data_IF_796079765290
#
_entry.id   IF_796079765290
#
_cell.length_a   1.000
_cell.length_b   1.000
_cell.length_c   1.000
_cell.angle_alpha   90.00
_cell.angle_beta   90.00
_cell.angle_gamma   90.00
#
_symmetry.space_group_name_H-M   'P 1'
#
loop_
_entity.id
_entity.type
_entity.pdbx_description
1 polymer ?
#
# COMPACT_ATOMS: atom_id res chain seq x y z
N UNK A 1 -5.59 1.29 6.08
CA UNK A 1 -7.45 2.06 5.78
C UNK A 1 -7.99 1.99 6.92
N UNK A 2 -8.37 2.75 7.46
CA UNK A 2 -9.27 3.04 8.71
C UNK A 2 -10.73 2.46 8.43
N UNK A 3 -11.01 1.06 9.05
CA UNK A 3 -12.62 1.08 9.09
C UNK A 3 -13.23 1.48 10.47
N UNK A 4 -14.22 2.19 10.20
CA UNK A 4 -14.78 2.38 11.59
C UNK A 4 -16.14 2.09 10.55
N UNK A 5 -17.04 1.03 11.62
CA UNK A 5 -18.30 0.35 10.97
C UNK A 5 -18.39 0.32 12.97
N UNK A 6 -19.15 1.01 13.01
CA UNK A 6 -20.05 0.57 14.15
C UNK A 6 -20.38 -0.59 14.03
N UNK A 7 -20.03 -2.03 14.50
CA UNK A 7 -21.11 -3.29 14.55
C UNK A 7 -19.65 -3.87 14.39
N UNK A 8 -19.75 -5.25 14.71
CA UNK A 8 -18.98 -7.05 14.56
C UNK A 8 -18.21 -6.27 13.08
N UNK A 9 -17.01 -6.26 13.30
CA UNK A 9 -15.95 -6.70 12.02
C UNK A 9 -16.24 -7.77 11.55
N UNK A 10 -17.24 -8.42 10.13
CA UNK A 10 -16.74 -8.80 9.57
C UNK A 10 -15.17 -8.27 8.76
N UNK A 11 -14.20 -9.55 9.24
CA UNK A 11 -12.80 -9.13 8.75
C UNK A 11 -12.76 -10.12 7.39
N UNK A 12 -13.98 -9.96 6.77
CA UNK A 12 -14.11 -10.67 5.13
C UNK A 12 -14.36 -9.27 3.80
N UNK A 13 -13.33 -9.61 3.40
CA UNK A 13 -13.54 -8.75 2.26
C UNK A 13 -14.27 -7.54 2.22
N UNK A 14 -13.99 -6.34 1.26
CA UNK A 14 -15.05 -5.52 0.68
C UNK A 14 -16.34 -5.75 0.05
N UNK A 15 -17.13 -4.99 0.31
CA UNK A 15 -18.57 -5.06 -0.38
C UNK A 15 -18.16 -4.26 -1.83
N UNK A 16 -18.74 -5.01 -3.05
CA UNK A 16 -17.88 -3.83 -4.16
C UNK A 16 -18.74 -3.08 -4.01
N UNK A 17 -18.36 -1.68 -4.60
CA UNK A 17 -18.98 -1.18 -5.23
C UNK A 17 -19.12 -1.07 -6.25
N UNK A 18 -21.00 -0.95 -6.77
CA UNK A 18 -21.35 -0.96 -7.61
C UNK A 18 -21.44 0.36 -8.15
N UNK A 19 -21.80 0.41 -9.57
CA UNK A 19 -21.22 1.79 -10.50
C UNK A 19 -23.10 2.39 -9.66
N UNK A 20 -24.06 1.49 -9.93
CA UNK A 20 -24.98 2.45 -9.44
C UNK A 20 -25.35 3.45 -7.66
N UNK A 21 -23.95 2.84 -7.12
CA UNK A 21 -23.98 3.01 -5.76
C UNK A 21 -22.75 4.10 -5.75
N UNK A 22 -22.26 5.19 -6.64
CA UNK A 22 -21.71 6.47 -7.08
C UNK A 22 -23.16 7.32 -7.27
N UNK A 23 -23.14 8.07 -6.60
CA UNK A 23 -23.98 9.57 -6.23
C UNK A 23 -23.43 10.60 -7.48
N UNK A 24 -22.12 10.94 -8.01
CA UNK A 24 -21.87 12.22 -8.47
C UNK A 24 -20.40 11.17 -9.46
N UNK A 25 -20.56 11.55 -10.91
CA UNK A 25 -19.58 11.17 -11.69
C UNK A 25 -18.02 11.17 -10.97
N UNK A 26 -17.21 10.81 -11.62
CA UNK A 26 -16.23 10.41 -10.65
C UNK A 26 -14.68 11.48 -12.03
N UNK A 27 -15.45 11.86 -13.14
CA UNK A 27 -14.56 12.49 -13.97
C UNK A 27 -15.77 13.40 -14.70
N UNK A 28 -15.83 14.27 -15.34
CA UNK A 28 -16.40 14.37 -16.74
C UNK A 28 -16.11 14.22 -17.89
N UNK A 29 -14.82 14.14 -18.11
CA UNK A 29 -14.44 12.93 -19.52
C UNK A 29 -15.20 11.84 -19.23
N UNK A 30 -15.85 10.99 -20.31
CA UNK A 30 -16.34 9.76 -20.35
C UNK A 30 -15.08 9.13 -20.43
N UNK A 31 -14.44 9.25 -20.92
CA UNK A 31 -13.19 7.97 -21.06
C UNK A 31 -12.48 7.65 -20.13
N UNK A 32 -12.20 8.68 -18.97
CA UNK A 32 -11.76 8.61 -17.98
C UNK A 32 -12.61 8.46 -17.07
N UNK A 33 -13.87 8.87 -16.51
CA UNK A 33 -14.71 8.03 -15.95
C UNK A 33 -15.12 6.60 -16.28
N UNK A 34 -15.43 6.01 -17.60
CA UNK A 34 -15.10 4.78 -17.71
C UNK A 34 -14.57 4.03 -16.97
N UNK A 35 -12.95 4.17 -17.08
CA UNK A 35 -11.53 3.73 -16.09
C UNK A 35 -11.72 4.09 -14.98
N UNK A 36 -12.54 5.05 -14.17
CA UNK A 36 -12.52 4.99 -12.99
C UNK A 36 -13.60 4.24 -12.21
N UNK A 37 -14.64 4.25 -13.46
CA UNK A 37 -15.76 2.94 -12.83
C UNK A 37 -15.42 1.38 -12.77
N UNK A 38 -14.27 1.36 -13.99
CA UNK A 38 -13.66 0.02 -14.04
C UNK A 38 -12.67 -0.36 -12.71
N UNK A 39 -12.00 0.85 -12.25
CA UNK A 39 -11.30 0.34 -11.36
C UNK A 39 -12.38 -0.17 -9.88
N UNK A 40 -13.65 0.41 -9.69
CA UNK A 40 -14.62 0.48 -8.49
C UNK A 40 -15.08 -0.55 -8.88
N UNK A 41 -15.55 -1.14 -9.86
CA UNK A 41 -16.13 -2.03 -10.30
C UNK A 41 -15.48 -3.75 -9.91
N UNK A 42 -14.50 -3.73 -9.69
CA UNK A 42 -13.30 -5.41 -9.67
C UNK A 42 -13.83 -5.38 -7.44
N UNK A 43 -14.74 -5.95 -7.22
CA UNK A 43 -14.51 -6.94 -6.01
C UNK A 43 -12.84 -7.41 -6.33
N UNK A 44 -12.07 -6.44 -5.37
CA UNK A 44 -10.95 -6.73 -4.73
C UNK A 44 -11.27 -7.48 -3.29
N UNK A 45 -11.23 -8.80 -2.86
CA UNK A 45 -10.96 -9.40 -1.49
C UNK A 45 -9.77 -8.37 -1.15
N UNK A 46 -9.87 -7.68 -0.16
CA UNK A 46 -8.72 -6.95 1.13
C UNK A 46 -8.05 -8.15 1.52
N UNK A 47 -6.81 -9.00 1.32
CA UNK A 47 -6.54 -9.57 2.19
C UNK A 47 -5.77 -9.50 3.44
N UNK A 48 -6.33 -10.50 4.50
CA UNK A 48 -5.87 -10.04 5.85
C UNK A 48 -4.25 -10.12 5.67
N UNK A 49 -3.45 -8.96 6.98
CA UNK A 49 -2.49 -8.98 6.89
C UNK A 49 -2.26 -9.20 8.29
N UNK A 50 -2.96 -8.81 9.30
CA UNK A 50 -2.56 -9.27 10.49
C UNK A 50 -4.00 -8.86 11.99
N UNK A 51 -4.35 -9.83 12.55
CA UNK A 51 -4.88 -9.30 14.02
C UNK A 51 -4.16 -9.64 14.88
N UNK A 52 -3.68 -8.32 16.04
CA UNK A 52 -3.52 -7.95 17.02
C UNK A 52 -4.65 -8.11 18.14
N UNK A 53 -4.37 -8.63 19.40
CA UNK A 53 -5.34 -8.13 20.25
C UNK A 53 -4.02 -7.26 21.18
N UNK A 54 -4.33 -6.35 22.06
CA UNK A 54 -4.02 -5.56 22.60
C UNK A 54 -4.28 -5.04 24.25
N UNK A 55 -3.54 -5.39 25.31
CA UNK A 55 -4.64 -5.11 26.41
C UNK A 55 -4.34 -3.69 26.98
N UNK A 56 -5.02 -3.04 27.71
CA UNK A 56 -4.58 -1.84 28.58
C UNK A 56 -3.08 -2.14 29.32
N UNK A 57 -2.80 -3.33 29.50
CA UNK A 57 -1.36 -3.35 30.61
C UNK A 57 -0.64 -3.53 29.44
N UNK A 58 -1.04 -3.58 28.42
CA UNK A 58 0.70 -3.58 27.54
C UNK A 58 1.04 -5.19 26.67
N UNK A 59 -0.70 -5.86 27.17
CA UNK A 59 0.50 -7.16 26.48
C UNK A 59 -0.41 -7.01 24.57
N UNK A 60 0.64 -7.87 23.78
CA UNK A 60 -0.10 -7.90 22.71
C UNK A 60 0.20 -9.40 22.18
N UNK A 61 -0.96 -9.44 21.42
CA UNK A 61 -1.22 -11.47 21.21
C UNK A 61 -1.67 -10.99 19.65
N UNK A 62 -0.47 -11.81 18.99
CA UNK A 62 -1.03 -12.05 17.12
C UNK A 62 -2.17 -13.50 17.08
N UNK A 63 -3.24 -12.85 16.65
CA UNK A 63 -4.64 -13.22 16.41
C UNK A 63 -4.94 -14.26 15.04
N UNK A 64 -3.91 -13.31 14.10
CA UNK A 64 -4.48 -13.86 12.63
C UNK A 64 -4.52 -15.48 12.52
N UNK A 65 -3.71 -16.31 12.98
CA UNK A 65 -4.17 -17.46 13.13
C UNK A 65 -5.30 -18.02 13.38
N UNK A 66 -6.34 -17.26 14.58
CA UNK A 66 -7.56 -17.42 15.31
C UNK A 66 -8.56 -17.10 14.34
N UNK A 67 -8.31 -16.44 12.99
CA UNK A 67 -9.37 -16.07 11.94
C UNK A 67 -9.69 -17.82 11.14
N UNK A 68 -11.05 -18.11 10.94
CA UNK A 68 -11.39 -18.62 10.31
C UNK A 68 -11.75 -18.44 8.74
N UNK A 69 -11.83 -19.29 7.82
CA UNK A 69 -12.26 -19.15 6.49
C UNK A 69 -13.53 -18.10 6.50
N UNK A 70 -14.14 -18.17 7.29
CA UNK A 70 -15.56 -17.31 7.14
C UNK A 70 -15.51 -15.79 7.60
N UNK A 71 -14.12 -15.49 8.21
CA UNK A 71 -13.95 -14.08 9.04
C UNK A 71 -14.47 -14.26 10.80
N UNK A 72 -14.56 -15.55 11.16
CA UNK A 72 -15.00 -15.60 12.20
C UNK A 72 -13.43 -15.51 12.96
N UNK A 73 -13.58 -14.30 13.79
CA UNK A 73 -12.13 -14.79 15.33
C UNK A 73 -12.55 -16.02 16.55
N UNK A 74 -11.88 -16.95 16.13
CA UNK A 74 -11.89 -17.75 17.48
C UNK A 74 -10.75 -17.88 18.43
N UNK A 75 -11.27 -16.46 19.37
CA UNK A 75 -10.72 -16.74 20.69
C UNK A 75 -11.42 -15.96 21.74
N UNK A 76 -11.38 -16.19 22.81
CA UNK A 76 -11.75 -16.16 24.01
C UNK A 76 -10.86 -14.93 24.80
N UNK A 77 -10.88 -13.90 24.73
CA UNK A 77 -10.09 -12.74 25.24
C UNK A 77 -9.94 -13.10 26.97
N UNK A 78 -8.59 -12.67 27.50
CA UNK A 78 -8.58 -13.32 28.85
C UNK A 78 -9.24 -12.42 29.61
N UNK A 79 -8.99 -11.98 30.93
CA UNK A 79 -9.91 -11.14 32.40
C UNK A 79 -9.56 -9.61 31.74
N UNK A 80 -9.76 -9.03 31.28
CA UNK A 80 -9.42 -7.18 31.14
C UNK A 80 -9.95 -6.45 30.01
N UNK A 81 -9.53 -5.50 29.73
CA UNK A 81 -10.08 -4.77 28.56
C UNK A 81 -8.88 -4.84 26.79
N UNK A 82 -9.36 -5.42 25.98
CA UNK A 82 -8.52 -5.62 24.95
C UNK A 82 -9.69 -4.65 23.40
N UNK A 83 -8.29 -4.35 23.21
CA UNK A 83 -8.25 -3.55 21.47
C UNK A 83 -8.01 -4.71 20.22
N UNK A 84 -8.90 -4.82 19.93
CA UNK A 84 -8.88 -5.85 18.56
C UNK A 84 -7.84 -4.95 17.00
N UNK A 85 -6.91 -4.98 16.81
CA UNK A 85 -6.53 -4.41 15.41
C UNK A 85 -6.74 -5.34 14.42
N UNK A 86 -7.00 -5.04 13.07
CA UNK A 86 -7.26 -5.66 12.24
C UNK A 86 -6.85 -4.99 11.00
N UNK A 87 -5.91 -5.18 10.01
CA UNK A 87 -5.11 -5.10 9.16
C UNK A 87 -5.22 -5.62 7.76
N UNK A 88 -5.96 -4.77 6.87
CA UNK A 88 -6.31 -6.16 5.59
C UNK A 88 -5.00 -4.48 4.58
N UNK A 89 -5.30 -5.42 3.44
CA UNK A 89 -3.66 -4.59 2.01
C UNK A 89 -4.81 -4.52 1.00
N UNK A 90 -5.54 -2.87 1.23
CA UNK A 90 -5.87 -2.35 0.15
C UNK A 90 -5.34 -2.28 -1.05
N UNK A 91 -5.79 -2.35 -2.22
CA UNK A 91 -5.30 -1.33 -3.70
C UNK A 91 -5.54 0.27 -3.31
N UNK A 92 -4.41 0.79 -4.02
CA UNK A 92 -4.21 1.71 -3.87
C UNK A 92 -5.34 2.59 -4.85
N UNK A 93 -5.87 2.00 -6.04
CA UNK A 93 -6.42 2.67 -6.75
C UNK A 93 -5.99 3.26 -8.02
N UNK A 94 -4.92 3.67 -8.01
CA UNK A 94 -4.37 4.82 -9.06
C UNK A 94 -4.32 3.80 -10.00
N UNK A 95 -4.90 4.58 -11.58
CA UNK A 95 -3.91 3.58 -12.74
C UNK A 95 -3.21 4.99 -13.20
N UNK A 96 -1.96 4.46 -14.57
CA UNK A 96 -1.29 5.40 -15.16
C UNK A 96 -1.94 6.02 -15.90
N UNK A 97 -1.85 7.40 -15.63
CA UNK A 97 -2.76 7.94 -16.29
C UNK A 97 -2.41 8.47 -18.09
N UNK A 98 -3.60 8.66 -18.97
CA UNK A 98 -2.92 8.88 -20.42
C UNK A 98 -2.21 7.90 -20.80
N UNK A 99 -2.17 6.74 -20.65
CA UNK A 99 -1.23 5.84 -20.83
C UNK A 99 -1.67 5.55 -22.63
N UNK A 100 -0.83 4.92 -22.79
CA UNK A 100 -0.56 4.62 -24.49
C UNK A 100 -1.25 3.39 -24.79
N UNK A 101 -2.24 2.87 -26.16
CA UNK A 101 -3.12 1.85 -26.27
C UNK A 101 -1.48 0.93 -25.54
N UNK A 102 -2.11 -0.28 -24.87
CA UNK A 102 -1.79 -1.56 -24.01
C UNK A 102 -0.57 -1.29 -23.18
N UNK A 103 -0.78 -0.29 -22.94
CA UNK A 103 -0.43 0.23 -21.66
C UNK A 103 -1.17 0.69 -19.82
N UNK A 104 -2.37 0.77 -20.38
CA UNK A 104 -3.30 0.70 -19.46
C UNK A 104 -2.99 -0.16 -18.48
N UNK A 105 -3.03 0.25 -16.57
CA UNK A 105 -2.86 -0.36 -15.43
C UNK A 105 -2.42 -0.31 -14.26
N UNK A 106 -2.44 -0.56 -13.31
CA UNK A 106 -1.94 -0.10 -12.04
C UNK A 106 -0.93 0.32 -12.00
N UNK A 107 -0.84 1.52 -11.00
CA UNK A 107 1.02 1.69 -10.64
C UNK A 107 1.63 1.21 -9.96
N UNK A 108 2.74 1.13 -10.28
CA UNK A 108 4.01 -0.22 -9.51
C UNK A 108 3.58 0.39 -7.96
N UNK A 109 3.87 -0.65 -7.05
CA UNK A 109 4.27 -0.70 -6.39
C UNK A 109 5.89 0.18 -6.17
N UNK A 110 5.73 1.88 -5.68
CA UNK A 110 7.26 2.20 -5.21
C UNK A 110 7.99 2.01 -4.29
N UNK A 111 7.38 1.14 -3.15
CA UNK A 111 8.07 0.47 -2.04
C UNK A 111 8.74 -1.00 -1.42
N UNK A 112 8.35 -1.54 -3.06
CA UNK A 112 8.94 -3.14 -3.21
C UNK A 112 10.18 -2.98 -4.69
N UNK A 113 11.21 -2.69 -4.01
CA UNK A 113 12.29 -3.25 -4.76
C UNK A 113 12.19 -4.27 -5.73
N UNK A 114 11.77 -5.16 -5.55
CA UNK A 114 11.15 -6.24 -6.50
C UNK A 114 10.38 -5.63 -7.52
N UNK A 115 9.54 -4.98 -7.52
CA UNK A 115 8.34 -4.21 -8.33
C UNK A 115 9.11 -3.44 -9.29
N UNK A 116 10.54 -2.98 -8.89
CA UNK A 116 10.76 -1.69 -9.48
C UNK A 116 11.53 -2.55 -10.62
N UNK A 117 12.49 -3.39 -10.02
CA UNK A 117 13.15 -4.55 -10.76
C UNK A 117 12.36 -4.83 -12.09
N UNK A 118 11.31 -5.39 -11.50
CA UNK A 118 10.27 -6.17 -12.90
C UNK A 118 10.25 -4.93 -13.76
N UNK A 119 9.86 -3.82 -12.99
CA UNK A 119 9.00 -2.80 -14.23
C UNK A 119 10.25 -2.66 -15.15
N UNK A 120 11.69 -1.92 -14.69
CA UNK A 120 12.80 -1.94 -15.20
C UNK A 120 13.03 -2.65 -16.25
N UNK A 121 13.03 -4.01 -15.79
CA UNK A 121 13.45 -5.19 -16.97
C UNK A 121 12.63 -4.98 -18.21
N UNK A 122 11.33 -4.83 -18.11
CA UNK A 122 10.87 -4.25 -19.62
C UNK A 122 11.54 -3.54 -20.44
N UNK A 123 11.98 -2.26 -20.37
CA UNK A 123 12.98 -1.18 -21.07
C UNK A 123 14.33 -2.04 -21.23
N UNK A 124 14.65 -3.10 -20.60
CA UNK A 124 16.05 -3.80 -20.37
C UNK A 124 15.52 -4.96 -22.30
N UNK A 125 14.47 -5.79 -22.08
CA UNK A 125 14.38 -6.25 -22.47
C UNK A 125 13.39 -5.68 -24.08
N UNK A 126 12.76 -4.20 -23.71
CA UNK A 126 12.94 -3.53 -24.90
C UNK A 126 13.90 -2.42 -25.82
N UNK A 127 14.51 -2.43 -24.93
CA UNK A 127 16.28 -2.14 -25.49
C UNK A 127 17.09 -3.17 -26.03
N UNK A 128 16.52 -4.26 -25.58
CA UNK A 128 18.01 -5.23 -26.83
C UNK A 128 18.44 -4.85 -27.61
N UNK A 129 19.54 -4.55 -27.80
CA UNK A 129 19.62 -5.04 -29.61
C UNK A 129 19.68 -3.29 -30.06
N UNK A 130 19.04 -2.59 -29.23
CA UNK A 130 18.75 -1.21 -29.86
C UNK A 130 20.46 0.01 -29.52
N UNK A 131 20.64 0.56 -30.62
CA UNK A 131 21.26 1.76 -29.74
C UNK A 131 20.70 2.79 -29.47
N UNK A 132 20.91 3.13 -28.52
CA UNK A 132 20.37 3.86 -27.26
C UNK A 132 21.61 5.12 -27.09
N UNK A 133 22.26 5.06 -27.85
CA UNK A 133 23.27 6.62 -27.46
C UNK A 133 23.20 7.86 -27.39
N UNK A 134 22.04 8.09 -28.17
CA UNK A 134 21.10 8.96 -27.74
C UNK A 134 21.02 9.84 -26.55
N UNK A 135 20.15 8.46 -25.94
CA UNK A 135 19.59 9.04 -24.56
C UNK A 135 20.66 9.50 -23.92
N UNK A 136 20.22 10.69 -22.85
CA UNK A 136 20.84 10.80 -21.75
C UNK A 136 20.04 10.94 -20.32
N UNK A 137 19.38 10.80 -20.36
CA UNK A 137 18.39 10.63 -19.07
C UNK A 137 17.11 9.49 -19.71
N UNK A 138 16.44 9.27 -18.06
CA UNK A 138 15.58 8.66 -18.39
C UNK A 138 15.00 9.30 -17.52
N UNK A 139 13.49 10.00 -18.05
CA UNK A 139 12.60 11.00 -17.54
C UNK A 139 11.25 10.04 -16.78
N UNK A 140 10.91 10.48 -15.41
CA UNK A 140 10.03 10.29 -14.45
C UNK A 140 9.13 11.67 -13.85
N UNK A 141 7.56 11.54 -14.63
CA UNK A 141 7.08 11.92 -13.61
C UNK A 141 7.08 12.35 -12.64
N UNK A 142 6.22 13.55 -11.79
CA UNK A 142 5.33 13.34 -10.79
C UNK A 142 5.34 12.17 -9.81
N UNK A 143 5.36 11.82 -8.80
CA UNK A 143 4.87 10.98 -7.83
C UNK A 143 3.53 11.13 -7.42
N UNK A 144 2.63 11.08 -8.43
CA UNK A 144 0.90 11.23 -8.41
C UNK A 144 0.55 9.75 -7.66
N UNK A 145 0.13 9.64 -7.12
CA UNK A 145 -0.57 8.89 -5.60
C UNK A 145 -1.86 9.56 -5.14
N UNK A 146 -2.10 10.54 -4.94
CA UNK A 146 -3.05 11.21 -3.86
C UNK A 146 -4.14 11.91 -3.93
N UNK A 147 -4.87 11.39 -5.80
CA UNK A 147 -6.10 11.61 -6.24
C UNK A 147 -6.84 10.05 -6.12
N UNK A 148 -6.43 8.89 -5.73
CA UNK A 148 -6.66 7.81 -5.73
C UNK A 148 -7.26 7.52 -4.46
N UNK A 149 -8.54 6.59 -4.60
CA UNK A 149 -9.28 6.17 -3.35
C UNK A 149 -8.51 5.84 -1.83
N UNK A 150 -7.31 5.01 -2.65
CA UNK A 150 -6.50 4.31 -1.60
C UNK A 150 -5.42 5.56 -1.13
N UNK A 151 -4.84 5.14 0.05
CA UNK A 151 -3.34 5.75 0.23
C UNK A 151 -2.09 4.77 -0.23
N UNK A 152 -1.50 5.52 -0.88
CA UNK A 152 -0.35 5.48 -1.32
C UNK A 152 0.62 4.64 0.22
N UNK A 153 0.54 3.93 1.42
CA UNK A 153 1.03 3.77 2.42
C UNK A 153 1.76 2.41 2.66
N UNK A 154 1.34 1.45 1.90
CA UNK A 154 2.05 0.01 2.01
C UNK A 154 2.65 -0.43 1.50
N UNK A 155 3.60 -1.74 1.61
CA UNK A 155 3.88 -2.90 0.87
C UNK A 155 4.33 -4.11 1.24
N UNK A 156 3.79 -5.07 0.93
CA UNK A 156 3.81 -6.74 1.71
C UNK A 156 5.35 -6.63 2.80
N UNK A 157 6.11 -6.54 2.49
CA UNK A 157 7.01 -6.00 2.94
C UNK A 157 7.30 -5.42 4.25
N UNK A 158 6.16 -4.06 4.66
CA UNK A 158 6.38 -3.23 5.09
C UNK A 158 6.97 -3.39 6.91
N UNK A 159 6.52 -4.42 7.24
CA UNK A 159 6.44 -4.33 8.71
C UNK A 159 8.00 -5.18 9.00
N UNK A 160 8.50 -5.92 8.20
CA UNK A 160 10.15 -6.11 8.39
C UNK A 160 11.05 -5.43 7.32
N UNK A 161 10.57 -4.49 6.69
CA UNK A 161 11.17 -3.07 6.49
C UNK A 161 10.99 -2.05 7.53
N UNK A 162 9.29 -1.83 8.79
CA UNK A 162 9.80 -1.11 9.48
C UNK A 162 11.16 -1.54 10.71
N UNK A 163 10.91 -2.37 10.97
CA UNK A 163 11.76 -3.29 12.13
C UNK A 163 13.13 -3.21 11.84
N UNK A 164 13.63 -3.14 10.71
CA UNK A 164 15.07 -3.15 9.91
C UNK A 164 15.50 -1.51 9.99
N UNK A 165 14.31 -0.59 9.98
CA UNK A 165 14.63 0.77 9.95
C UNK A 165 14.67 1.68 10.89
N UNK A 166 13.56 1.11 11.72
CA UNK A 166 13.22 1.93 13.40
C UNK A 166 13.33 0.73 14.33
N UNK A 167 14.40 -0.34 14.26
CA UNK A 167 14.43 -1.10 15.37
C UNK A 167 13.57 -1.83 16.39
N UNK A 168 12.49 -1.61 15.86
CA UNK A 168 10.93 -2.14 16.66
C UNK A 168 10.11 -2.61 15.90
N UNK A 169 9.45 -3.53 16.30
CA UNK A 169 8.23 -4.79 15.55
C UNK A 169 6.99 -3.34 15.51
N UNK A 170 6.19 -3.10 14.84
CA UNK A 170 5.19 -2.33 14.50
C UNK A 170 3.86 -2.77 14.90
N UNK A 171 4.09 -4.06 14.47
CA UNK A 171 2.87 -5.14 15.22
C UNK A 171 2.34 -4.66 16.44
N UNK A 172 3.46 -4.81 17.46
CA UNK A 172 2.96 -4.53 18.69
C UNK A 172 2.41 -2.85 19.24
N UNK A 173 2.49 -2.18 18.15
CA UNK A 173 2.16 -0.27 18.19
C UNK A 173 1.04 -0.66 17.61
N UNK A 174 0.15 -1.19 17.23
CA UNK A 174 -0.77 -0.96 16.09
C UNK A 174 -1.80 0.02 16.82
N UNK A 175 -2.14 -0.49 17.93
CA UNK A 175 -3.30 0.83 18.67
C UNK A 175 -2.84 2.53 18.63
N UNK A 176 -1.56 2.49 19.33
CA UNK A 176 -0.87 3.63 18.34
C UNK A 176 -0.51 4.41 17.00
N UNK A 177 -0.29 3.61 15.91
CA UNK A 177 -0.66 3.73 14.81
C UNK A 177 -1.92 4.26 14.26
N UNK A 178 -3.18 3.55 15.11
CA UNK A 178 -4.39 4.17 14.48
C UNK A 178 -4.94 5.00 15.43
N UNK A 179 -4.20 5.68 16.55
CA UNK A 179 -4.07 6.41 17.53
C UNK A 179 -5.05 6.20 18.27
N UNK A 180 -5.29 5.36 19.05
CA UNK A 180 -5.91 4.86 20.15
C UNK A 180 -5.00 4.77 21.72
N UNK A 181 -3.96 5.41 21.90
CA UNK A 181 -2.52 5.36 22.44
C UNK A 181 -2.85 6.99 23.10
N UNK A 182 -1.52 6.91 23.72
CA UNK A 182 -1.29 8.39 24.57
C UNK A 182 -0.92 9.15 22.85
N UNK A 183 -1.45 10.41 23.08
CA UNK A 183 -1.22 11.24 22.14
C UNK A 183 0.09 11.76 21.58
N UNK A 184 1.56 11.21 22.70
CA UNK A 184 2.85 11.30 22.35
C UNK A 184 3.52 10.25 21.62
N UNK A 185 2.77 9.22 22.34
CA UNK A 185 3.10 7.35 21.66
C UNK A 185 2.26 7.34 20.15
N UNK A 186 1.39 7.82 19.83
CA UNK A 186 0.42 7.68 18.55
C UNK A 186 1.72 8.80 18.00
N UNK A 187 2.08 10.27 17.80
CA UNK A 187 2.70 10.56 16.82
C UNK A 187 4.06 10.12 16.97
N UNK A 188 4.48 9.47 17.63
CA UNK A 188 6.15 8.91 17.37
C UNK A 188 5.63 7.72 16.32
N UNK A 189 4.70 6.81 16.77
CA UNK A 189 4.42 5.72 15.80
C UNK A 189 4.30 5.82 14.52
N UNK A 190 3.96 6.92 14.08
CA UNK A 190 2.63 7.56 13.30
C UNK A 190 3.98 8.41 12.40
N UNK A 191 4.85 9.20 13.20
CA UNK A 191 6.35 9.63 12.47
C UNK A 191 7.13 8.36 11.98
N UNK A 192 7.40 7.42 12.62
CA UNK A 192 8.55 6.48 12.21
C UNK A 192 7.89 5.74 11.17
N UNK A 193 6.38 5.67 11.17
CA UNK A 193 5.86 4.75 10.21
C UNK A 193 5.81 6.05 8.73
N UNK A 194 5.60 6.79 8.87
CA UNK A 194 5.94 8.02 7.82
C UNK A 194 7.54 8.00 7.36
N UNK A 195 8.44 7.80 8.04
CA UNK A 195 9.47 7.92 7.82
C UNK A 195 10.10 6.73 7.24
N UNK A 196 9.43 5.28 7.45
CA UNK A 196 9.74 4.12 6.79
C UNK A 196 9.46 4.40 5.41
N UNK A 197 7.94 5.02 5.49
CA UNK A 197 7.44 5.51 4.09
C UNK A 197 8.68 6.08 3.06
N UNK A 198 8.86 6.75 3.45
CA UNK A 198 10.07 8.00 2.97
C UNK A 198 11.56 7.06 2.68
N UNK A 199 11.77 6.21 3.50
CA UNK A 199 13.01 5.33 3.53
C UNK A 199 12.85 4.46 2.11
N UNK A 200 11.85 3.66 2.11
CA UNK A 200 11.42 2.55 1.24
C UNK A 200 11.37 3.97 -0.23
N UNK A 201 10.47 4.67 -0.71
CA UNK A 201 10.57 5.42 -1.47
C UNK A 201 12.09 6.02 -2.62
N UNK A 202 12.76 6.17 -1.51
CA UNK A 202 14.12 6.42 -1.63
C UNK A 202 15.07 5.41 -1.98
N UNK A 203 15.06 4.90 -1.31
CA UNK A 203 16.06 3.32 -1.14
C UNK A 203 15.61 1.93 -1.90
N UNK A 204 14.10 1.95 -2.26
CA UNK A 204 13.48 0.63 -3.13
C UNK A 204 13.14 1.65 -4.80
N UNK A 205 12.80 3.00 -5.02
CA UNK A 205 12.19 3.06 -5.93
C UNK A 205 13.57 4.07 -6.70
N UNK A 206 14.13 5.38 -5.99
CA UNK A 206 14.66 6.29 -6.57
C UNK A 206 16.44 6.16 -6.61
N UNK A 207 16.66 5.50 -5.72
CA UNK A 207 18.17 5.19 -6.09
C UNK A 207 18.56 3.85 -6.34
N UNK A 208 17.49 2.95 -6.61
CA UNK A 208 17.29 1.68 -7.08
C UNK A 208 17.49 2.14 -8.80
N UNK A 209 16.50 2.61 -9.20
CA UNK A 209 15.95 3.52 -10.82
C UNK A 209 17.55 4.25 -10.80
N UNK A 210 17.91 5.17 -10.05
CA UNK A 210 19.17 5.96 -10.78
C UNK A 210 20.53 4.64 -11.05
N UNK A 211 20.71 3.42 -10.44
CA UNK A 211 21.29 2.65 -10.30
C UNK A 211 21.51 1.52 -11.64
N UNK A 212 19.48 1.81 -12.30
CA UNK A 212 19.94 1.22 -13.26
C UNK A 212 19.83 2.00 -14.50
N UNK A 213 19.99 3.02 -14.46
CA UNK A 213 20.06 4.02 -15.63
C UNK A 213 22.03 4.30 -15.66
N UNK A 214 22.22 4.64 -14.52
CA UNK A 214 23.81 4.15 -14.44
C UNK A 214 24.60 2.86 -15.29
N UNK A 215 24.21 1.55 -15.13
CA UNK A 215 24.70 0.64 -15.85
C UNK A 215 24.38 1.14 -17.37
N UNK A 216 23.41 1.96 -17.24
CA UNK A 216 23.54 2.08 -19.30
C UNK A 216 24.10 3.65 -19.41
N UNK A 217 25.18 4.19 -19.06
CA UNK A 217 25.81 5.36 -18.56
C UNK A 217 24.62 6.60 -18.49
N UNK A 218 23.13 6.61 -18.40
CA UNK A 218 22.42 7.34 -18.53
C UNK A 218 22.20 7.80 -16.89
N UNK A 219 21.90 8.95 -16.99
CA UNK A 219 21.15 9.90 -15.99
C UNK A 219 19.44 9.40 -15.73
N UNK A 220 18.85 9.91 -14.43
CA UNK A 220 17.64 10.19 -14.41
C UNK A 220 17.34 11.53 -14.30
N UNK A 221 16.01 12.04 -13.85
CA UNK A 221 15.35 13.20 -14.25
C UNK A 221 14.10 13.07 -13.83
#
# INVERSE_FOLDING_TARGET
VRYKEEGFVRLAGHTPVKLADLKEPVSANADLQTLALDQVRYKKELPLIIVTANSDKGECLDLTSKIKPDGTLDWTAPQGDWTICALFQGHHGKMVERAGPGGEGDVIDHFSASAIDHYLSKFDEAFKGKDISYLRYYFNDSYEVDDARGESNWTPAFFDEFQKYRGYDLRQHLPALLGMDTPDKNARVLYDYRQTINDLLINHYSIRWQHWAAKQGKGIR
#
